data_IF_562809715906
#
_entry.id   IF_562809715906
#
_cell.length_a   1.000
_cell.length_b   1.000
_cell.length_c   1.000
_cell.angle_alpha   90.00
_cell.angle_beta   90.00
_cell.angle_gamma   90.00
#
_symmetry.space_group_name_H-M   'P 1'
#
loop_
_entity.id
_entity.type
_entity.pdbx_description
1 polymer ?
#
# COMPACT_ATOMS: atom_id res chain seq x y z
N UNK A 1 6.15 -22.55 10.76
CA UNK A 1 5.06 -21.77 9.52
C UNK A 1 4.66 -21.19 10.94
N UNK A 2 3.94 -21.00 12.13
CA UNK A 2 2.91 -20.41 13.27
C UNK A 2 3.69 -19.14 13.47
N UNK A 3 5.12 -19.45 14.02
CA UNK A 3 5.88 -18.41 14.48
C UNK A 3 6.17 -17.31 14.22
N UNK A 4 5.51 -16.54 12.43
CA UNK A 4 5.65 -15.42 12.10
C UNK A 4 4.23 -14.51 12.72
N UNK A 5 3.15 -15.38 12.27
CA UNK A 5 1.86 -14.68 12.98
C UNK A 5 1.80 -13.76 14.39
N UNK A 6 3.01 -14.30 15.30
CA UNK A 6 3.25 -13.79 16.49
C UNK A 6 3.38 -12.11 16.42
N UNK A 7 2.45 -11.17 15.35
CA UNK A 7 3.10 -9.65 15.47
C UNK A 7 1.21 -8.89 15.76
N UNK A 8 1.48 -7.89 15.81
CA UNK A 8 0.34 -7.09 16.26
C UNK A 8 -0.28 -7.24 15.12
N UNK A 9 0.28 -6.34 14.26
CA UNK A 9 -0.49 -5.65 13.22
C UNK A 9 -1.00 -6.57 12.07
N UNK A 10 -0.14 -8.15 12.17
CA UNK A 10 -0.79 -9.27 11.68
C UNK A 10 -2.03 -10.04 12.16
N UNK A 11 -2.07 -10.07 13.38
CA UNK A 11 -3.01 -10.26 13.78
C UNK A 11 -4.34 -9.44 13.23
N UNK A 12 -4.27 -7.94 13.71
CA UNK A 12 -5.06 -7.13 13.23
C UNK A 12 -5.89 -7.54 12.18
N UNK A 13 -4.84 -7.37 11.64
CA UNK A 13 -5.30 -7.44 10.04
C UNK A 13 -6.06 -8.75 9.57
N UNK A 14 -5.89 -9.78 9.78
CA UNK A 14 -6.02 -11.00 9.82
C UNK A 14 -7.43 -11.29 10.40
N UNK A 15 -7.96 -10.63 11.68
CA UNK A 15 -9.02 -10.39 12.57
C UNK A 15 -10.06 -9.63 11.97
N UNK A 16 -9.57 -8.49 11.14
CA UNK A 16 -10.34 -7.58 10.21
C UNK A 16 -10.83 -8.36 9.06
N UNK A 17 -9.98 -9.35 8.47
CA UNK A 17 -10.46 -9.56 7.17
C UNK A 17 -11.38 -10.59 7.37
N UNK A 18 -11.48 -11.78 8.87
CA UNK A 18 -12.40 -12.57 9.01
C UNK A 18 -13.38 -11.65 9.57
N UNK A 19 -13.58 -10.75 10.52
CA UNK A 19 -14.93 -10.11 10.69
C UNK A 19 -15.55 -9.95 9.25
N UNK A 20 -15.18 -9.27 8.45
CA UNK A 20 -15.47 -8.70 6.73
C UNK A 20 -16.12 -10.12 6.39
N UNK A 21 -15.92 -11.09 6.57
CA UNK A 21 -15.93 -12.26 5.83
C UNK A 21 -17.25 -13.33 6.75
N UNK A 22 -17.68 -12.57 8.10
CA UNK A 22 -18.56 -13.12 8.37
C UNK A 22 -19.32 -12.18 8.60
N UNK A 23 -19.10 -10.46 8.53
CA UNK A 23 -20.30 -10.04 8.91
C UNK A 23 -20.98 -9.76 7.54
N UNK A 24 -20.30 -9.73 6.15
CA UNK A 24 -20.51 -9.62 5.04
C UNK A 24 -20.84 -10.44 3.87
N UNK A 25 -20.82 -11.56 4.42
CA UNK A 25 -20.90 -13.04 3.83
C UNK A 25 -19.48 -13.15 2.09
N UNK A 26 -18.55 -12.17 2.60
CA UNK A 26 -17.60 -12.25 1.58
C UNK A 26 -16.54 -13.50 1.69
N UNK A 27 -16.18 -13.01 0.99
CA UNK A 27 -14.87 -15.14 0.67
C UNK A 27 -13.51 -14.26 0.40
N UNK A 28 -12.73 -13.60 1.56
CA UNK A 28 -11.47 -13.16 1.15
C UNK A 28 -11.05 -14.47 1.90
N UNK A 29 -9.77 -15.29 0.80
CA UNK A 29 -8.98 -15.81 1.41
C UNK A 29 -8.00 -15.87 2.12
N UNK A 30 -8.39 -15.49 3.61
CA UNK A 30 -7.36 -15.94 4.25
C UNK A 30 -5.94 -16.89 4.59
N UNK A 31 -5.61 -17.23 3.58
CA UNK A 31 -4.80 -18.37 3.21
C UNK A 31 -4.17 -17.94 2.79
N UNK A 32 -4.29 -17.43 1.49
CA UNK A 32 -3.60 -16.84 0.25
C UNK A 32 -3.36 -15.31 1.06
N UNK A 33 -4.24 -14.13 1.89
CA UNK A 33 -3.44 -13.43 2.39
C UNK A 33 -2.40 -13.97 3.19
N UNK A 34 -2.49 -14.42 4.57
CA UNK A 34 -1.27 -15.30 4.95
C UNK A 34 -0.06 -15.60 4.31
N UNK A 35 0.16 -16.07 3.62
CA UNK A 35 0.81 -16.51 2.73
C UNK A 35 1.64 -14.99 1.83
N UNK A 36 0.72 -13.91 1.42
CA UNK A 36 1.37 -13.11 1.23
C UNK A 36 1.99 -11.86 2.42
N UNK A 37 1.67 -11.73 3.36
CA UNK A 37 2.32 -11.46 4.50
C UNK A 37 3.35 -12.47 4.63
N UNK A 38 3.42 -13.49 4.54
CA UNK A 38 5.23 -14.48 4.72
C UNK A 38 5.82 -14.05 3.41
N UNK A 39 5.55 -13.72 2.49
CA UNK A 39 5.87 -12.86 1.22
C UNK A 39 6.53 -11.71 1.62
N UNK A 40 5.93 -10.74 1.96
CA UNK A 40 5.96 -9.09 2.22
C UNK A 40 7.64 -9.24 3.41
N UNK A 41 7.13 -10.07 4.54
CA UNK A 41 8.01 -9.92 5.47
C UNK A 41 9.88 -11.01 5.26
N UNK A 42 9.65 -11.75 4.56
CA UNK A 42 10.08 -12.90 3.74
C UNK A 42 11.17 -11.95 3.12
N UNK A 43 10.85 -11.02 1.81
CA UNK A 43 11.52 -10.12 1.32
C UNK A 43 12.12 -8.73 1.56
N UNK A 44 11.01 -8.06 2.65
CA UNK A 44 11.88 -7.19 3.30
C UNK A 44 12.59 -7.48 4.36
N UNK A 45 12.96 -8.32 4.49
CA UNK A 45 13.33 -9.14 5.74
C UNK A 45 14.32 -7.94 7.15
N UNK A 46 15.55 -7.66 6.59
CA UNK A 46 16.21 -6.56 7.54
C UNK A 46 16.03 -5.45 7.03
N UNK A 47 15.10 -5.13 6.05
CA UNK A 47 14.64 -3.21 5.77
C UNK A 47 14.07 -3.20 7.19
N UNK A 48 13.97 -1.38 7.46
CA UNK A 48 13.60 -1.01 8.49
C UNK A 48 12.89 0.32 7.62
N UNK A 49 11.91 1.30 8.16
CA UNK A 49 11.72 2.65 8.19
C UNK A 49 12.57 3.67 8.84
N UNK A 50 12.41 5.22 8.13
CA UNK A 50 13.22 6.19 9.16
C UNK A 50 12.69 5.76 10.26
N UNK A 51 11.49 5.22 10.66
CA UNK A 51 11.35 5.24 12.07
C UNK A 51 11.75 4.42 13.09
N UNK A 52 12.45 3.25 12.19
CA UNK A 52 13.35 1.98 13.01
C UNK A 52 12.40 0.78 13.29
N UNK A 53 10.96 0.69 12.49
CA UNK A 53 10.41 -0.49 12.60
C UNK A 53 10.79 -1.47 11.62
N UNK A 54 10.22 -2.19 11.65
CA UNK A 54 10.28 -3.30 10.32
C UNK A 54 9.63 -2.90 9.17
N UNK A 55 10.05 -2.90 7.73
CA UNK A 55 9.66 -2.07 6.81
C UNK A 55 8.11 -2.74 6.29
N UNK A 56 8.34 -4.28 6.58
CA UNK A 56 6.77 -4.96 6.22
C UNK A 56 5.64 -4.76 6.83
N UNK A 57 5.94 -3.80 8.24
CA UNK A 57 4.72 -3.05 8.94
C UNK A 57 3.67 -2.51 7.90
N UNK A 58 4.25 -1.38 6.99
CA UNK A 58 3.91 -0.51 6.35
C UNK A 58 2.96 -1.09 5.48
N UNK A 59 3.34 -1.81 4.40
CA UNK A 59 2.33 -2.52 3.68
C UNK A 59 1.65 -3.30 4.12
N UNK A 60 1.12 -3.91 5.28
CA UNK A 60 0.47 -4.89 6.51
C UNK A 60 -0.40 -3.42 6.53
N UNK A 61 0.09 -2.03 7.38
CA UNK A 61 -1.02 -1.25 7.38
C UNK A 61 -2.16 -0.55 6.65
N UNK A 62 -1.05 -0.25 5.24
CA UNK A 62 -1.99 0.15 3.46
C UNK A 62 -3.09 -1.16 4.04
N UNK A 63 -2.85 -2.31 3.67
CA UNK A 63 -3.56 -3.76 3.44
C UNK A 63 -4.88 -3.63 4.70
N UNK A 64 -4.43 -2.81 5.98
CA UNK A 64 -5.62 -2.94 6.60
C UNK A 64 -6.45 -1.47 6.64
N UNK A 65 -6.04 -0.31 6.03
CA UNK A 65 -7.28 0.78 5.38
C UNK A 65 -7.77 0.20 4.16
N UNK A 66 -7.02 -0.63 3.15
CA UNK A 66 -7.98 -1.05 1.93
C UNK A 66 -9.05 -2.19 2.05
N UNK A 67 -8.96 -2.76 3.31
CA UNK A 67 -9.93 -3.65 3.60
C UNK A 67 -11.20 -2.54 4.52
N UNK A 68 -11.41 -1.48 4.40
CA UNK A 68 -11.89 -0.31 4.72
C UNK A 68 -12.92 -0.45 3.11
N UNK A 69 -12.48 -0.72 1.89
CA UNK A 69 -13.20 -0.49 0.64
C UNK A 69 -12.81 -0.94 0.14
N UNK A 70 -12.70 -2.17 -0.26
CA UNK A 70 -12.31 -3.53 -1.14
C UNK A 70 -12.11 -4.57 -0.01
N UNK A 71 -13.58 -5.86 -0.65
CA UNK A 71 -13.78 -6.97 0.03
C UNK A 71 -13.06 -7.92 -0.99
N UNK A 72 -11.91 -7.78 -1.97
CA UNK A 72 -11.38 -8.44 -3.29
C UNK A 72 -10.07 -8.96 -2.24
N UNK A 73 -9.83 -10.34 -2.48
CA UNK A 73 -8.85 -10.98 -1.88
C UNK A 73 -7.49 -10.78 -2.53
N UNK A 74 -7.23 -10.03 -4.15
CA UNK A 74 -6.66 -10.17 -5.20
C UNK A 74 -5.80 -8.82 -4.68
N UNK A 75 -7.17 -7.72 -4.31
CA UNK A 75 -6.42 -6.35 -3.59
C UNK A 75 -5.66 -6.38 -2.67
N UNK A 76 -6.02 -6.76 -1.70
CA UNK A 76 -5.59 -6.90 -0.47
C UNK A 76 -4.26 -7.63 -0.62
N UNK A 77 -4.23 -8.73 -1.31
CA UNK A 77 -3.04 -9.44 -1.73
C UNK A 77 -1.62 -8.30 -2.08
N UNK A 78 -2.51 -7.33 -3.34
CA UNK A 78 -1.57 -6.61 -3.87
C UNK A 78 -1.16 -5.58 -3.38
N UNK A 79 -2.01 -4.74 -2.26
CA UNK A 79 -1.57 -4.08 -0.99
C UNK A 79 -0.71 -4.44 -0.21
N UNK A 80 -0.80 -5.37 0.08
CA UNK A 80 0.49 -6.13 0.98
C UNK A 80 2.03 -6.68 0.15
N UNK A 81 1.92 -6.50 -1.12
CA UNK A 81 2.74 -6.94 -1.61
C UNK A 81 3.68 -5.76 -2.74
N UNK A 82 2.74 -4.38 -2.89
CA UNK A 82 3.03 -3.18 -3.72
C UNK A 82 4.54 -2.74 -3.40
N UNK A 83 5.20 -2.47 -2.92
CA UNK A 83 6.35 -2.05 -2.74
C UNK A 83 7.76 -2.98 -2.91
N UNK A 84 7.28 -4.64 -2.84
CA UNK A 84 7.93 -5.72 -2.92
C UNK A 84 8.89 -6.02 -4.46
N UNK A 85 8.17 -5.66 -5.36
CA UNK A 85 9.33 -5.63 -6.88
C UNK A 85 10.06 -4.43 -6.97
N UNK A 86 9.67 -3.20 -5.97
CA UNK A 86 10.51 -1.93 -6.43
C UNK A 86 11.61 -2.02 -5.55
N UNK A 87 11.40 -2.66 -4.60
CA UNK A 87 12.42 -2.33 -3.02
C UNK A 87 13.31 -3.94 -2.93
N UNK A 88 13.08 -4.99 -3.19
CA UNK A 88 13.52 -6.10 -2.84
C UNK A 88 13.27 -6.65 -4.13
N UNK A 89 13.96 -8.59 -3.85
CA UNK A 89 14.65 -9.23 -5.07
C UNK A 89 13.14 -10.15 -5.51
N UNK A 90 11.75 -9.95 -4.71
CA UNK A 90 11.31 -10.73 -5.44
C UNK A 90 10.43 -9.78 -7.00
N UNK A 91 10.61 -10.83 -7.74
CA UNK A 91 9.93 -10.65 -9.03
C UNK A 91 8.59 -10.74 -9.39
N UNK A 92 8.21 -9.87 -10.36
CA UNK A 92 6.89 -10.26 -11.13
C UNK A 92 6.55 -11.68 -10.91
N UNK A 93 7.30 -12.39 -12.14
CA UNK A 93 7.63 -13.61 -12.52
C UNK A 93 7.24 -14.65 -11.37
N UNK A 94 8.09 -14.64 -9.77
CA UNK A 94 7.88 -15.50 -9.03
C UNK A 94 6.22 -14.83 -8.38
N UNK A 95 6.01 -13.61 -8.33
CA UNK A 95 4.42 -13.41 -8.15
C UNK A 95 3.62 -14.22 -8.18
N UNK A 96 3.57 -13.81 -9.62
CA UNK A 96 2.55 -14.73 -10.73
C UNK A 96 2.59 -16.27 -10.67
N UNK A 97 3.39 -17.07 -10.43
CA UNK A 97 3.80 -18.15 -9.97
C UNK A 97 3.08 -18.90 -8.50
N UNK A 98 3.02 -17.97 -7.75
CA UNK A 98 2.68 -18.14 -5.91
C UNK A 98 1.50 -17.88 -5.89
N UNK A 99 0.66 -16.76 -6.93
CA UNK A 99 -0.30 -16.32 -6.34
C UNK A 99 -1.10 -15.84 -7.97
N UNK A 100 -1.17 -15.16 -8.97
CA UNK A 100 -1.66 -15.20 -10.03
C UNK A 100 -1.25 -14.34 -11.23
N UNK A 101 -1.44 -14.29 -12.43
CA UNK A 101 -1.03 -12.99 -13.40
C UNK A 101 -1.59 -11.86 -13.15
N UNK A 102 -2.68 -12.00 -12.25
CA UNK A 102 -3.42 -10.69 -12.48
C UNK A 102 -3.00 -9.65 -10.94
N UNK A 103 -2.76 -10.54 -9.76
CA UNK A 103 -1.83 -9.56 -8.98
C UNK A 103 -0.40 -9.23 -9.23
N UNK A 104 0.52 -10.46 -10.03
CA UNK A 104 1.68 -9.81 -10.45
C UNK A 104 1.57 -8.31 -11.26
N UNK A 105 0.80 -8.22 -12.30
CA UNK A 105 0.25 -7.18 -13.01
C UNK A 105 -0.07 -5.90 -12.00
N UNK A 106 -0.73 -6.17 -11.06
CA UNK A 106 -0.97 -5.25 -10.56
C UNK A 106 -0.22 -4.18 -9.48
N UNK A 107 0.49 -5.46 -9.05
CA UNK A 107 2.07 -5.00 -8.42
C UNK A 107 2.86 -4.12 -9.18
N UNK A 108 3.21 -4.78 -10.24
CA UNK A 108 4.34 -4.39 -10.98
C UNK A 108 3.87 -3.35 -11.50
N UNK A 109 1.95 -2.73 -11.80
CA UNK A 109 2.00 -1.14 -12.32
C UNK A 109 1.55 -0.58 -11.49
N UNK A 110 2.08 -0.98 -9.77
CA UNK A 110 2.30 0.09 -8.86
C UNK A 110 4.07 0.37 -8.63
N UNK A 111 4.82 -0.17 -9.25
CA UNK A 111 6.16 -0.21 -9.15
C UNK A 111 6.51 1.08 -9.83
N UNK A 112 7.06 1.81 -9.10
CA UNK A 112 7.63 3.12 -9.68
C UNK A 112 9.17 3.45 -10.18
N UNK A 113 9.48 2.71 -10.08
CA UNK A 113 11.70 1.91 -10.45
C UNK A 113 11.28 0.66 -11.58
N UNK A 114 11.24 1.18 -12.80
CA UNK A 114 11.82 0.03 -13.71
C UNK A 114 12.88 0.07 -14.28
N UNK A 115 13.44 -1.01 -14.00
CA UNK A 115 15.14 -0.76 -15.09
C UNK A 115 15.83 0.49 -14.70
N UNK A 116 15.83 0.73 -13.83
CA UNK A 116 16.54 2.27 -13.77
C UNK A 116 15.64 3.60 -14.34
N UNK A 117 14.61 3.67 -14.92
CA UNK A 117 13.95 4.93 -14.87
C UNK A 117 12.57 5.07 -14.16
N UNK A 118 12.52 6.09 -13.27
CA UNK A 118 11.72 6.22 -12.46
C UNK A 118 10.54 6.82 -13.14
N UNK A 119 9.23 6.39 -12.74
CA UNK A 119 7.96 7.08 -13.33
C UNK A 119 7.53 7.71 -11.85
N UNK A 120 7.10 9.42 -12.06
CA UNK A 120 6.79 10.78 -11.13
C UNK A 120 5.18 9.75 -10.64
N UNK A 121 4.91 10.12 -9.74
CA UNK A 121 3.78 9.75 -9.03
C UNK A 121 2.45 10.40 -10.10
N UNK A 122 2.60 11.50 -10.44
CA UNK A 122 1.38 11.98 -11.21
C UNK A 122 1.42 10.88 -12.28
N UNK A 123 2.87 10.73 -13.02
CA UNK A 123 2.32 10.15 -14.71
C UNK A 123 1.83 8.68 -14.29
N UNK A 124 1.99 8.48 -12.86
CA UNK A 124 1.53 6.61 -12.88
C UNK A 124 -0.21 7.02 -12.37
N UNK A 125 -0.56 7.70 -11.48
CA UNK A 125 -1.95 7.72 -11.20
C UNK A 125 -2.59 8.55 -12.53
N UNK A 126 -2.01 8.99 -13.67
CA UNK A 126 -2.41 9.43 -14.51
C UNK A 126 -2.70 8.28 -15.17
N UNK A 127 -1.77 7.43 -15.51
CA UNK A 127 -2.05 6.07 -16.24
C UNK A 127 -3.12 5.12 -15.85
N UNK A 128 -3.26 5.29 -14.34
CA UNK A 128 -4.11 4.04 -13.68
C UNK A 128 -5.39 4.60 -13.88
N UNK A 129 -5.73 6.15 -13.78
CA UNK A 129 -7.07 6.88 -13.92
C UNK A 129 -7.42 6.50 -15.72
N UNK A 130 -6.44 6.67 -16.17
CA UNK A 130 -7.10 6.26 -18.29
C UNK A 130 -7.42 4.69 -18.14
N UNK A 131 -6.62 4.05 -17.36
CA UNK A 131 -7.14 2.49 -17.50
C UNK A 131 -8.14 2.09 -16.22
N UNK A 132 -8.97 2.84 -16.12
CA UNK A 132 -9.82 2.48 -14.77
C UNK A 132 -9.46 1.43 -13.63
N UNK A 133 -8.18 2.12 -13.70
CA UNK A 133 -7.34 0.83 -12.14
C UNK A 133 -8.13 1.51 -10.64
N UNK A 134 -9.36 1.62 -10.63
CA UNK A 134 -9.75 2.11 -9.13
C UNK A 134 -9.02 1.33 -7.77
N UNK A 135 -9.08 0.09 -7.68
CA UNK A 135 -8.23 -0.66 -6.49
C UNK A 135 -6.98 0.05 -6.50
N UNK A 136 -6.19 -0.18 -7.88
CA UNK A 136 -4.87 -0.01 -8.01
C UNK A 136 -4.55 2.02 -7.28
N UNK A 137 -5.23 2.90 -7.58
CA UNK A 137 -5.12 4.03 -7.45
C UNK A 137 -5.84 4.35 -5.61
N UNK A 138 -6.63 3.60 -5.39
CA UNK A 138 -6.71 3.53 -3.93
C UNK A 138 -5.86 2.85 -2.67
N UNK A 139 -5.01 1.69 -3.90
CA UNK A 139 -3.69 0.93 -2.52
C UNK A 139 -2.92 2.40 -2.88
N UNK A 140 -2.76 3.11 -3.75
CA UNK A 140 -1.67 4.33 -4.06
C UNK A 140 -1.78 5.41 -3.04
N UNK A 141 -3.35 6.12 -2.97
CA UNK A 141 -3.92 6.97 -1.90
C UNK A 141 -3.37 6.62 -0.89
N UNK A 142 -4.00 5.20 -0.58
CA UNK A 142 -3.62 4.71 1.37
C UNK A 142 -2.05 4.32 1.41
N UNK A 143 -1.54 4.38 0.63
CA UNK A 143 0.13 4.25 0.57
C UNK A 143 0.84 5.69 0.67
N UNK A 144 0.30 6.71 0.24
CA UNK A 144 0.47 8.00 0.48
C UNK A 144 -0.11 8.54 1.87
N UNK A 145 -1.16 8.12 2.50
CA UNK A 145 -1.35 8.36 3.75
C UNK A 145 -1.34 8.06 4.56
N UNK A 146 -0.31 6.44 4.47
CA UNK A 146 0.43 5.95 5.84
C UNK A 146 1.83 6.71 5.93
N UNK A 147 2.60 7.24 4.46
CA UNK A 147 3.85 7.43 4.53
C UNK A 147 3.84 9.41 4.98
N UNK A 148 2.76 10.19 5.15
CA UNK A 148 2.84 10.99 5.20
C UNK A 148 2.76 11.33 6.65
N UNK A 149 2.36 10.49 7.70
CA UNK A 149 2.29 10.50 8.84
C UNK A 149 3.53 10.39 9.72
N UNK A 150 4.81 10.06 9.12
CA UNK A 150 5.95 10.19 9.34
C UNK A 150 7.09 10.95 8.79
N UNK A 151 6.73 11.15 7.62
CA UNK A 151 7.29 12.93 7.26
C UNK A 151 8.30 13.74 7.78
N UNK A 152 8.01 13.70 9.41
CA UNK A 152 8.62 14.93 9.84
C UNK A 152 9.86 14.30 9.98
N UNK A 153 10.44 13.23 10.23
CA UNK A 153 11.48 12.40 10.11
C UNK A 153 12.62 12.85 9.02
N UNK A 154 12.08 13.27 7.79
CA UNK A 154 12.72 13.57 6.77
C UNK A 154 13.45 14.99 6.95
N UNK A 155 14.37 15.64 5.72
CA UNK A 155 14.69 16.36 5.90
C UNK A 155 14.18 17.45 5.33
N UNK A 156 13.90 18.77 5.41
CA UNK A 156 12.69 20.27 5.66
C UNK A 156 12.53 19.72 4.06
N UNK A 157 13.73 20.20 3.04
CA UNK A 157 13.39 20.07 1.74
C UNK A 157 12.57 18.98 1.22
N UNK A 158 13.01 17.92 1.59
CA UNK A 158 11.90 16.48 1.24
C UNK A 158 10.84 16.76 1.72
N UNK A 159 10.48 16.47 2.87
CA UNK A 159 9.66 17.67 3.40
C UNK A 159 8.11 18.46 2.94
N UNK A 160 8.92 19.33 2.21
CA UNK A 160 7.96 20.28 1.47
C UNK A 160 8.06 19.80 -0.16
N UNK A 161 8.91 18.97 -0.44
CA UNK A 161 8.19 18.02 -1.73
C UNK A 161 7.38 17.11 -2.06
N UNK A 162 7.10 16.47 -0.34
CA UNK A 162 6.30 15.58 -0.35
C UNK A 162 5.06 16.19 -0.05
N UNK A 163 4.93 17.23 0.75
CA UNK A 163 3.79 17.60 1.47
C UNK A 163 2.95 18.46 -0.37
N UNK A 164 3.71 19.02 -1.17
CA UNK A 164 3.23 19.67 -2.47
C UNK A 164 3.11 18.57 -3.74
N UNK A 165 3.67 17.60 -3.12
CA UNK A 165 2.98 16.22 -4.46
C UNK A 165 1.55 15.82 -3.77
N UNK A 166 1.67 15.44 -2.12
CA UNK A 166 0.49 15.60 -1.80
C UNK A 166 -0.56 16.41 -1.96
N UNK A 167 -0.23 17.49 -1.57
CA UNK A 167 -1.79 18.46 -2.03
C UNK A 167 -2.18 18.51 -3.64
N UNK A 168 -0.97 18.72 -4.83
CA UNK A 168 -1.07 19.01 -6.43
C UNK A 168 -1.66 17.37 -6.30
N UNK A 169 -1.03 16.22 -6.13
CA UNK A 169 -1.36 14.99 -6.81
C UNK A 169 -3.00 14.02 -5.71
N UNK A 170 -2.24 13.90 -4.48
CA UNK A 170 -2.91 12.97 -3.64
C UNK A 170 -4.60 13.24 -3.17
N UNK A 171 -4.25 14.87 -2.73
CA UNK A 171 -5.49 15.32 -2.40
C UNK A 171 -6.85 15.02 -3.50
N UNK A 172 -6.40 15.88 -4.67
CA UNK A 172 -7.61 15.73 -5.78
C UNK A 172 -7.67 14.56 -6.04
N UNK A 173 -6.75 12.97 -5.68
CA UNK A 173 -6.92 11.42 -6.05
C UNK A 173 -8.40 10.97 -5.18
N UNK A 174 -7.97 11.66 -3.89
CA UNK A 174 -9.45 11.43 -3.09
C UNK A 174 -10.18 11.77 -3.25
N UNK A 175 -10.41 12.88 -3.76
CA UNK A 175 -11.38 13.55 -4.24
C UNK A 175 -12.11 12.75 -5.84
N UNK A 176 -10.98 12.56 -6.63
CA UNK A 176 -11.94 11.74 -7.67
C UNK A 176 -12.66 10.21 -7.10
N UNK A 177 -11.66 9.77 -6.34
CA UNK A 177 -11.52 8.64 -5.76
C UNK A 177 -13.50 8.36 -4.43
N UNK A 178 -14.04 9.94 -4.40
CA UNK A 178 -15.18 10.15 -3.60
C UNK A 178 -15.01 9.79 -2.76
N UNK A 179 -13.88 10.29 -1.92
CA UNK A 179 -13.13 9.68 -0.41
C UNK A 179 -13.00 10.96 0.67
N UNK A 180 -13.36 11.75 0.73
CA UNK A 180 -13.75 13.28 1.17
C UNK A 180 -12.70 12.99 2.87
N UNK A 181 -13.22 12.16 3.32
CA UNK A 181 -12.65 12.12 4.66
C UNK A 181 -10.60 11.51 4.40
N UNK A 182 -10.63 10.97 3.46
CA UNK A 182 -8.71 10.78 3.45
C UNK A 182 -8.54 12.22 2.80
N UNK A 183 -9.19 12.99 2.01
CA UNK A 183 -8.30 14.23 1.03
C UNK A 183 -8.53 15.30 2.97
N UNK A 184 -8.92 15.32 3.53
CA UNK A 184 -9.24 15.73 5.13
C UNK A 184 -7.88 15.34 5.66
N UNK A 185 -7.95 14.33 6.06
CA UNK A 185 -7.10 13.86 6.62
C UNK A 185 -5.55 14.01 5.96
N UNK A 186 -5.37 14.11 4.62
CA UNK A 186 -3.98 14.13 4.03
C UNK A 186 -3.85 15.51 4.35
N UNK A 187 -4.65 16.61 4.35
CA UNK A 187 -4.64 18.13 4.56
C UNK A 187 -3.92 18.52 5.61
N UNK A 188 -4.30 17.92 6.43
CA UNK A 188 -4.35 17.90 8.17
C UNK A 188 -3.10 17.91 8.63
N UNK A 189 -2.55 16.39 7.49
CA UNK A 189 -0.77 16.00 7.53
C UNK A 189 0.23 17.46 6.78
N UNK A 190 -0.52 17.59 5.98
CA UNK A 190 0.46 18.48 5.27
C UNK A 190 0.48 19.99 5.98
N UNK A 191 -0.63 20.17 6.96
CA UNK A 191 -0.48 21.71 7.21
C UNK A 191 0.21 21.77 8.76
N UNK A 192 0.31 20.26 9.39
CA UNK A 192 0.72 19.78 10.45
C UNK A 192 2.61 19.65 9.85
N UNK A 193 3.14 19.22 8.80
CA UNK A 193 4.26 19.23 9.09
C UNK A 193 5.12 20.92 8.02
N UNK A 194 3.73 21.73 7.42
CA UNK A 194 4.49 22.67 6.96
C UNK A 194 5.37 23.27 7.44
N UNK A 195 5.66 23.48 8.74
CA UNK A 195 6.74 24.05 9.62
C UNK A 195 7.49 23.29 9.63
#
# INVERSE_FOLDING_TARGET
MLAFLNCEHINKLLDKLDLINHSFDKRINLDKVKKAIFYAKKYHSNQKRDTGEPYYMHPLEVALMVADYSFKTDTIITAILHDTIEDTTLTKEKIAIEFNDNIAEQVLALTRNRGGKKTSSIKMIKTLVNQDKVELLLIKLLDRLDNIKTIFIKPVKRRQEIILETQQEFIPLAEYLKLPEIAIKLNKYCERYAT
#
